data_IF_956571942368
#
_entry.id   IF_956571942368
#
_cell.length_a   1.000
_cell.length_b   1.000
_cell.length_c   1.000
_cell.angle_alpha   90.00
_cell.angle_beta   90.00
_cell.angle_gamma   90.00
#
_symmetry.space_group_name_H-M   'P 1'
#
loop_
_entity.id
_entity.type
_entity.pdbx_description
1 polymer ?
#
# COMPACT_ATOMS: atom_id res chain seq x y z
N UNK A 1 -1.58 1.92 -15.05
CA UNK A 1 -2.36 2.74 -15.82
C UNK A 1 -3.93 3.57 -14.91
N UNK A 2 -4.44 2.46 -14.41
CA UNK A 2 -5.92 3.23 -13.82
C UNK A 2 -5.66 4.17 -12.89
N UNK A 3 -4.39 3.97 -11.94
CA UNK A 3 -4.27 5.19 -10.76
C UNK A 3 -4.02 6.30 -11.59
N UNK A 4 -3.17 6.34 -12.39
CA UNK A 4 -2.95 7.70 -13.19
C UNK A 4 -3.75 8.18 -13.75
N UNK A 5 -4.30 7.62 -14.72
CA UNK A 5 -5.29 8.13 -15.87
C UNK A 5 -6.38 8.45 -14.49
N UNK A 6 -7.20 8.01 -13.58
CA UNK A 6 -8.15 8.44 -12.70
C UNK A 6 -7.90 9.95 -11.81
N UNK A 7 -6.51 10.31 -11.62
CA UNK A 7 -6.29 11.06 -10.93
C UNK A 7 -6.44 12.57 -11.58
N UNK A 8 -5.73 12.31 -13.43
CA UNK A 8 -6.02 13.06 -14.95
C UNK A 8 -7.60 13.55 -14.64
N UNK A 9 -8.53 12.31 -14.54
CA UNK A 9 -9.71 12.65 -14.70
C UNK A 9 -10.69 13.14 -14.01
N UNK A 10 -10.27 12.87 -12.89
CA UNK A 10 -10.59 13.77 -11.64
C UNK A 10 -10.09 15.50 -11.50
N UNK A 11 -9.07 15.79 -11.88
CA UNK A 11 -8.33 16.36 -12.01
C UNK A 11 -9.12 17.54 -13.23
N UNK A 12 -9.14 17.12 -14.62
CA UNK A 12 -9.66 17.80 -15.38
C UNK A 12 -11.13 18.12 -15.17
N UNK A 13 -12.66 17.34 -14.49
CA UNK A 13 -13.62 17.49 -13.65
C UNK A 13 -13.65 18.68 -12.78
N UNK A 14 -12.35 18.54 -12.05
CA UNK A 14 -12.62 19.43 -10.84
C UNK A 14 -12.08 20.59 -11.29
N UNK A 15 -11.15 21.16 -12.48
CA UNK A 15 -10.65 22.27 -12.96
C UNK A 15 -11.04 22.54 -14.21
N UNK A 16 -11.66 21.51 -14.72
CA UNK A 16 -12.38 21.94 -16.17
C UNK A 16 -11.35 22.05 -17.17
N UNK A 17 -10.05 21.80 -16.68
CA UNK A 17 -8.84 21.46 -17.90
C UNK A 17 -7.47 20.29 -17.47
N UNK A 18 -7.37 19.61 -18.52
CA UNK A 18 -6.28 18.65 -18.01
C UNK A 18 -4.96 20.05 -17.82
N UNK A 19 -3.88 19.16 -17.12
CA UNK A 19 -2.77 20.01 -16.66
C UNK A 19 -1.58 18.90 -16.99
N UNK A 20 -0.54 18.96 -17.23
CA UNK A 20 0.63 18.61 -17.86
C UNK A 20 1.49 18.60 -16.70
N UNK A 21 1.28 19.31 -15.49
CA UNK A 21 1.92 19.55 -14.80
C UNK A 21 1.69 18.84 -13.95
N UNK A 22 -0.20 18.51 -13.35
CA UNK A 22 -0.16 16.88 -12.84
C UNK A 22 -0.27 15.75 -13.17
N UNK A 23 -0.07 15.30 -14.89
CA UNK A 23 0.45 14.46 -14.99
C UNK A 23 1.74 14.03 -14.55
N UNK A 24 2.55 14.77 -14.38
CA UNK A 24 4.36 14.81 -14.18
C UNK A 24 4.23 14.55 -13.00
N UNK A 25 3.24 14.88 -12.00
CA UNK A 25 3.65 15.44 -10.10
C UNK A 25 3.02 14.26 -9.49
N UNK A 26 1.91 13.83 -10.38
CA UNK A 26 1.63 12.14 -10.15
C UNK A 26 2.31 11.47 -10.49
N UNK A 27 3.70 10.92 -11.16
CA UNK A 27 4.06 9.99 -11.68
C UNK A 27 5.24 9.55 -10.23
N UNK A 28 5.82 10.48 -9.07
CA UNK A 28 6.40 10.09 -8.23
C UNK A 28 5.61 9.05 -7.31
N UNK A 29 3.90 9.22 -7.15
CA UNK A 29 3.10 8.35 -6.67
C UNK A 29 2.38 7.28 -7.22
N UNK A 30 3.37 6.80 -8.71
CA UNK A 30 2.28 5.70 -8.73
C UNK A 30 3.82 4.75 -8.25
N UNK A 31 5.03 5.19 -8.64
CA UNK A 31 5.90 4.84 -7.44
C UNK A 31 6.05 4.87 -6.15
N UNK A 32 5.09 4.09 -5.36
CA UNK A 32 4.76 4.68 -3.73
C UNK A 32 5.19 3.14 -3.05
N UNK A 33 5.83 3.86 -1.96
CA UNK A 33 5.77 2.26 -0.99
C UNK A 33 4.61 1.60 -0.94
N UNK A 34 3.52 1.53 -1.19
CA UNK A 34 2.51 0.83 -1.60
C UNK A 34 2.76 -0.01 -2.64
N UNK A 35 3.26 0.26 -3.66
CA UNK A 35 3.18 -0.24 -4.95
C UNK A 35 4.44 -1.25 -4.59
N UNK A 36 5.54 -0.30 -4.29
CA UNK A 36 7.02 -1.72 -3.97
C UNK A 36 6.41 -2.53 -2.64
N UNK A 37 5.21 -2.50 -2.01
CA UNK A 37 4.61 -3.81 -1.19
C UNK A 37 3.98 -4.82 -1.93
N UNK A 38 3.41 -4.16 -2.87
CA UNK A 38 2.95 -5.47 -3.86
C UNK A 38 1.07 -5.09 -3.28
N UNK A 39 0.53 -3.93 -2.98
CA UNK A 39 -0.81 -3.69 -1.99
C UNK A 39 -1.67 -3.46 -3.77
N UNK A 40 -1.40 -4.31 -4.97
CA UNK A 40 -1.69 -3.86 -6.04
C UNK A 40 -3.43 -3.49 -6.07
N UNK A 41 -4.18 -4.60 -5.11
CA UNK A 41 -5.23 -4.07 -5.36
C UNK A 41 -5.62 -3.28 -4.95
N UNK A 42 -4.95 -2.42 -3.58
CA UNK A 42 -5.32 -1.15 -3.30
C UNK A 42 -4.98 0.01 -4.19
N UNK A 43 -4.17 -0.31 -4.75
CA UNK A 43 -3.64 0.90 -5.95
C UNK A 43 -4.26 0.84 -7.44
N UNK A 44 -5.07 -0.51 -7.35
CA UNK A 44 -6.14 -0.15 -8.64
C UNK A 44 -7.71 0.56 -8.38
N UNK A 45 -7.59 -0.34 -6.96
CA UNK A 45 -8.96 0.42 -6.20
C UNK A 45 -8.80 1.91 -6.00
N UNK A 46 -7.89 2.48 -6.00
CA UNK A 46 -7.23 3.94 -5.40
C UNK A 46 -7.62 4.34 -6.84
N UNK A 47 -7.09 4.54 -7.86
CA UNK A 47 -7.25 3.89 -8.98
C UNK A 47 -9.11 4.48 -9.61
N UNK A 48 -9.58 3.72 -9.39
CA UNK A 48 -11.31 3.50 -9.13
C UNK A 48 -11.65 4.76 -8.69
N UNK A 49 -11.04 4.91 -7.34
CA UNK A 49 -11.52 6.25 -6.53
C UNK A 49 -11.71 7.40 -7.13
N UNK A 50 -10.53 7.57 -7.67
CA UNK A 50 -10.52 8.79 -8.36
C UNK A 50 -11.21 8.71 -9.90
N UNK A 51 -11.63 8.00 -10.24
CA UNK A 51 -12.07 7.93 -12.07
C UNK A 51 -13.78 8.01 -11.19
N UNK A 52 -14.15 7.41 -10.11
CA UNK A 52 -15.60 7.21 -10.01
C UNK A 52 -16.17 8.74 -9.39
N UNK A 53 -15.07 9.18 -8.45
CA UNK A 53 -14.94 11.15 -8.12
C UNK A 53 -14.69 12.01 -9.60
N UNK A 54 -14.00 11.24 -10.07
CA UNK A 54 -14.26 12.16 -11.72
C UNK A 54 -15.88 11.84 -12.07
N UNK A 55 -16.10 10.98 -12.15
CA UNK A 55 -17.51 10.24 -12.93
C UNK A 55 -18.51 11.31 -12.40
N UNK A 56 -18.65 11.28 -10.82
CA UNK A 56 -19.58 11.89 -9.91
C UNK A 56 -19.31 13.87 -10.47
N UNK A 57 -18.37 14.21 -10.41
CA UNK A 57 -18.39 15.63 -10.64
C UNK A 57 -18.75 15.95 -12.18
N UNK A 58 -18.91 14.85 -13.19
CA UNK A 58 -19.24 15.43 -14.61
C UNK A 58 -20.71 15.27 -14.71
N UNK A 59 -21.09 13.95 -13.34
CA UNK A 59 -22.49 13.55 -14.15
C UNK A 59 -23.63 13.72 -13.07
N UNK A 60 -23.30 14.44 -11.97
CA UNK A 60 -24.13 14.91 -10.56
C UNK A 60 -25.68 15.35 -10.57
N UNK A 61 -25.00 16.53 -11.65
CA UNK A 61 -26.62 17.05 -11.92
C UNK A 61 -27.82 15.93 -13.11
N UNK A 62 -27.26 14.80 -13.21
CA UNK A 62 -27.96 13.98 -14.04
C UNK A 62 -28.27 12.60 -13.37
N UNK A 63 -28.98 12.21 -12.12
CA UNK A 63 -28.97 11.66 -11.26
C UNK A 63 -29.57 9.81 -12.17
N UNK A 64 -29.96 9.84 -12.98
CA UNK A 64 -31.00 8.77 -13.87
C UNK A 64 -29.80 8.11 -14.51
N UNK A 65 -28.14 8.77 -14.53
CA UNK A 65 -27.26 8.01 -15.54
C UNK A 65 -26.22 8.20 -14.02
N UNK A 66 -25.95 9.37 -13.51
CA UNK A 66 -24.75 9.24 -12.62
C UNK A 66 -25.20 8.13 -11.40
N UNK A 67 -26.08 8.09 -10.89
CA UNK A 67 -26.15 6.82 -9.66
C UNK A 67 -26.14 5.29 -10.25
N UNK A 68 -26.80 4.91 -11.16
CA UNK A 68 -26.44 3.88 -11.92
C UNK A 68 -24.96 3.01 -11.86
N UNK A 69 -24.50 4.38 -12.78
CA UNK A 69 -22.95 4.11 -13.20
C UNK A 69 -22.01 3.99 -12.03
N UNK A 70 -22.22 5.15 -11.04
CA UNK A 70 -21.62 5.21 -9.57
C UNK A 70 -21.64 4.25 -8.64
N UNK A 71 -22.78 2.93 -8.68
CA UNK A 71 -23.10 1.82 -7.91
C UNK A 71 -22.31 0.75 -9.08
N UNK A 72 -21.91 0.93 -9.88
CA UNK A 72 -21.27 -0.04 -10.95
C UNK A 72 -20.17 0.20 -10.24
N UNK A 73 -19.58 1.41 -10.37
CA UNK A 73 -18.17 1.70 -10.05
C UNK A 73 -17.59 1.52 -8.78
N UNK A 74 -18.91 1.82 -7.62
CA UNK A 74 -18.90 1.61 -5.87
C UNK A 74 -18.53 -0.63 -5.55
N UNK A 75 -19.26 -1.52 -6.67
CA UNK A 75 -18.80 -2.61 -6.33
C UNK A 75 -17.54 -2.95 -6.99
N UNK A 76 -17.28 -2.20 -8.17
CA UNK A 76 -15.92 -2.73 -8.60
C UNK A 76 -14.78 -2.38 -7.75
N UNK A 77 -14.74 -1.05 -7.15
CA UNK A 77 -13.95 -0.68 -6.07
C UNK A 77 -13.96 -1.45 -5.04
N UNK A 78 -15.54 -2.12 -4.61
CA UNK A 78 -15.52 -2.62 -3.15
C UNK A 78 -14.88 -4.39 -3.77
N UNK A 79 -14.94 -4.80 -4.76
CA UNK A 79 -14.41 -5.78 -4.86
C UNK A 79 -13.24 -6.25 -5.07
N UNK A 80 -12.41 -5.24 -5.58
CA UNK A 80 -11.32 -4.41 -5.84
C UNK A 80 -10.64 -4.34 -4.38
N UNK A 81 -11.17 -3.88 -3.18
CA UNK A 81 -10.56 -3.23 -2.07
C UNK A 81 -11.49 -2.93 -0.81
N UNK A 82 -11.76 -3.10 0.29
CA UNK A 82 -12.47 -2.67 0.80
C UNK A 82 -12.39 -1.32 1.60
N UNK A 83 -11.08 -1.04 1.91
CA UNK A 83 -10.44 0.05 2.35
C UNK A 83 -10.75 1.29 0.93
N UNK A 84 -10.50 0.87 -0.46
CA UNK A 84 -10.27 1.55 -1.22
C UNK A 84 -12.36 2.24 -1.16
N UNK A 85 -12.69 1.49 -1.18
CA UNK A 85 -14.11 1.66 -1.07
C UNK A 85 -14.61 2.78 0.35
N UNK A 86 -14.33 2.40 1.09
CA UNK A 86 -14.88 3.50 2.23
C UNK A 86 -13.87 4.82 2.00
N UNK A 87 -12.33 4.93 1.47
CA UNK A 87 -12.17 5.99 0.85
C UNK A 87 -12.70 7.06 -0.32
N UNK A 88 -13.50 6.27 -1.12
CA UNK A 88 -14.31 6.43 -2.33
C UNK A 88 -15.48 7.48 -2.01
N UNK A 89 -16.74 6.68 -0.87
CA UNK A 89 -17.63 7.04 0.23
C UNK A 89 -17.36 8.55 1.21
N UNK A 90 -15.71 8.59 1.68
CA UNK A 90 -15.45 9.86 2.16
C UNK A 90 -14.69 10.86 1.18
N UNK A 91 -14.53 10.49 0.91
CA UNK A 91 -14.37 11.87 -0.94
C UNK A 91 -15.26 12.12 -1.75
N UNK A 92 -16.00 11.37 -1.87
CA UNK A 92 -17.42 11.95 -2.48
C UNK A 92 -18.45 12.59 -1.29
N UNK A 93 -18.43 12.26 -0.26
CA UNK A 93 -19.01 12.85 1.07
C UNK A 93 -18.59 14.13 1.35
N UNK A 94 -16.90 14.41 1.08
CA UNK A 94 -16.45 16.02 1.21
C UNK A 94 -16.11 16.46 -0.08
N UNK A 95 -16.82 15.69 -1.18
CA UNK A 95 -16.77 16.71 -2.49
C UNK A 95 -18.40 17.11 -2.17
N UNK A 96 -19.04 16.86 -1.55
CA UNK A 96 -20.48 17.48 -1.31
C UNK A 96 -21.08 18.41 -0.67
N UNK A 97 -20.16 17.88 0.03
CA UNK A 97 -19.97 19.12 1.57
C UNK A 97 -18.85 20.32 1.05
N UNK A 98 -18.16 20.50 0.16
CA UNK A 98 -17.67 21.51 -0.67
C UNK A 98 -18.68 22.24 -1.17
N UNK A 99 -19.25 21.11 -2.09
CA UNK A 99 -20.52 21.83 -3.36
C UNK A 99 -21.18 22.24 -1.95
N UNK A 100 -21.51 22.11 -1.16
CA UNK A 100 -23.06 22.62 -0.19
C UNK A 100 -22.00 24.17 -0.32
N UNK A 101 -21.12 24.21 1.24
CA UNK A 101 -20.05 25.14 1.38
C UNK A 101 -19.69 26.29 0.46
N UNK A 102 -20.11 25.64 -0.94
CA UNK A 102 -19.58 26.62 -2.33
C UNK A 102 -20.70 27.60 -2.50
N UNK A 103 -21.79 26.92 -1.96
CA UNK A 103 -23.01 27.25 -2.95
C UNK A 103 -23.51 28.47 -2.14
N UNK A 104 -23.86 29.41 -3.43
CA UNK A 104 -24.80 30.30 -3.25
C UNK A 104 -25.94 30.94 -2.71
N UNK A 105 -26.53 29.47 -2.56
CA UNK A 105 -27.58 29.30 -1.51
C UNK A 105 -27.52 28.23 -1.22
N UNK A 106 -27.39 28.07 0.11
CA UNK A 106 -27.12 26.99 1.32
C UNK A 106 -28.87 25.91 1.79
N UNK A 107 -28.80 24.92 0.62
CA UNK A 107 -30.20 24.48 0.89
C UNK A 107 -29.95 22.47 1.54
N UNK A 108 -30.31 22.56 2.42
CA UNK A 108 -29.94 21.29 3.81
C UNK A 108 -30.24 20.19 2.94
N UNK A 109 -31.79 20.62 2.05
CA UNK A 109 -32.36 19.31 1.44
C UNK A 109 -31.45 18.78 0.27
N UNK A 110 -30.84 20.19 -0.37
CA UNK A 110 -30.02 19.34 -1.89
C UNK A 110 -29.01 18.67 -1.25
N UNK A 111 -28.11 18.79 -0.04
CA UNK A 111 -27.42 18.57 0.76
C UNK A 111 -27.42 16.85 1.38
N UNK A 112 -28.80 16.74 1.72
CA UNK A 112 -29.69 15.33 1.92
C UNK A 112 -30.05 14.79 0.76
N UNK A 113 -30.31 15.26 -0.26
CA UNK A 113 -30.26 14.67 -1.94
C UNK A 113 -29.29 13.88 -1.88
N UNK A 114 -28.51 14.79 -2.18
CA UNK A 114 -26.52 14.39 -2.57
C UNK A 114 -26.34 13.34 -1.67
N UNK A 115 -26.16 13.12 -0.53
CA UNK A 115 -26.19 12.22 0.59
C UNK A 115 -26.68 10.72 0.36
N UNK A 116 -28.15 11.02 0.42
CA UNK A 116 -28.90 10.29 0.12
C UNK A 116 -28.47 8.70 -1.45
N UNK A 117 -27.86 10.03 -2.72
CA UNK A 117 -27.51 9.38 -3.71
C UNK A 117 -26.33 8.62 -3.53
N UNK A 118 -25.55 8.93 -2.45
CA UNK A 118 -24.11 8.57 -2.12
C UNK A 118 -24.60 7.19 -1.48
N UNK A 119 -25.88 7.60 -0.76
CA UNK A 119 -25.80 6.43 0.58
C UNK A 119 -26.70 4.74 -0.07
N UNK A 120 -27.03 5.33 -1.69
CA UNK A 120 -27.34 4.25 -2.87
C UNK A 120 -26.43 3.02 -3.63
N UNK A 121 -25.33 3.90 -3.19
CA UNK A 121 -24.28 3.40 -4.15
C UNK A 121 -23.73 2.22 -2.83
N UNK A 122 -23.66 2.24 -1.83
CA UNK A 122 -23.20 1.70 -0.76
C UNK A 122 -24.06 0.78 -0.80
N UNK A 123 -25.03 0.68 -1.13
CA UNK A 123 -26.04 -0.65 -0.90
C UNK A 123 -25.70 -1.67 -1.47
N UNK A 124 -25.18 -2.27 -2.19
CA UNK A 124 -24.69 -3.47 -2.63
C UNK A 124 -23.17 -4.07 -1.99
N UNK A 125 -22.64 -2.90 -2.05
CA UNK A 125 -21.32 -3.07 -1.32
C UNK A 125 -21.43 -3.38 0.09
N UNK A 126 -22.05 -2.71 0.84
CA UNK A 126 -22.66 -3.46 1.85
C UNK A 126 -23.20 -4.73 2.68
N UNK A 127 -24.00 -5.20 1.48
CA UNK A 127 -24.90 -6.52 1.82
C UNK A 127 -23.81 -7.14 1.05
N UNK A 128 -22.94 -7.29 -0.12
CA UNK A 128 -21.76 -7.68 -0.12
C UNK A 128 -20.79 -7.98 1.07
N UNK A 129 -20.44 -6.98 1.87
CA UNK A 129 -19.80 -6.99 2.74
C UNK A 129 -20.40 -7.79 4.18
N UNK A 130 -21.31 -7.66 4.41
CA UNK A 130 -22.64 -8.42 5.51
C UNK A 130 -22.03 -10.06 5.38
N UNK A 131 -22.53 -10.76 3.97
CA UNK A 131 -22.75 -11.56 3.97
C UNK A 131 -20.73 -12.32 3.62
N UNK A 132 -19.61 -11.32 3.68
CA UNK A 132 -18.29 -12.06 3.52
C UNK A 132 -18.15 -12.41 4.94
N UNK A 133 -17.40 -13.68 4.62
CA UNK A 133 -16.97 -13.94 6.25
C UNK A 133 -15.90 -12.84 6.97
N UNK A 134 -15.11 -12.02 5.96
CA UNK A 134 -14.76 -10.78 6.64
C UNK A 134 -15.32 -10.21 7.81
N UNK A 135 -16.88 -9.64 7.25
CA UNK A 135 -17.24 -8.86 8.45
C UNK A 135 -17.85 -9.53 9.79
N UNK A 136 -17.29 -10.89 10.15
CA UNK A 136 -17.33 -11.82 10.89
C UNK A 136 -15.62 -11.95 11.67
N UNK A 137 -15.36 -11.09 11.24
CA UNK A 137 -13.85 -11.56 11.57
C UNK A 137 -13.56 -10.74 13.60
N UNK A 138 -13.26 -12.19 14.47
CA UNK A 138 -13.16 -11.25 15.93
C UNK A 138 -12.11 -10.25 15.78
N UNK A 139 -11.44 -9.55 14.92
CA UNK A 139 -10.36 -8.83 14.85
C UNK A 139 -10.72 -7.36 14.21
N UNK A 140 -12.05 -7.65 13.94
CA UNK A 140 -12.76 -5.93 13.16
C UNK A 140 -12.32 -5.02 13.18
N UNK A 141 -12.61 -4.26 14.58
CA UNK A 141 -12.14 -2.92 14.92
C UNK A 141 -11.18 -3.66 16.06
N UNK A 142 -9.68 -3.48 15.41
CA UNK A 142 -8.79 -3.48 16.46
C UNK A 142 -8.86 -2.87 17.45
N UNK A 143 -9.15 -4.01 18.97
CA UNK A 143 -9.14 -3.25 20.02
C UNK A 143 -8.23 -1.97 20.76
N UNK A 144 -7.81 -1.05 20.23
CA UNK A 144 -7.76 0.21 20.30
C UNK A 144 -7.51 0.76 21.59
N UNK A 145 -9.17 0.12 22.45
CA UNK A 145 -9.25 0.06 24.16
C UNK A 145 -8.37 -0.09 24.57
N UNK A 146 -8.90 -1.83 24.25
CA UNK A 146 -7.88 -2.79 25.26
C UNK A 146 -6.08 -2.82 25.10
N UNK A 147 -5.62 -2.20 23.62
CA UNK A 147 -4.65 -1.86 23.34
C UNK A 147 -3.84 -1.39 24.14
N UNK A 148 -4.96 0.37 24.24
CA UNK A 148 -4.51 1.55 25.30
C UNK A 148 -4.45 1.23 26.52
N UNK A 149 -5.45 0.38 27.25
CA UNK A 149 -5.37 -0.24 28.40
C UNK A 149 -4.21 -0.42 28.71
N UNK A 150 -4.28 -1.61 28.05
CA UNK A 150 -3.18 -2.38 28.63
C UNK A 150 -1.45 -1.77 28.44
N UNK A 151 -1.63 -0.78 27.45
CA UNK A 151 -0.29 0.29 27.55
C UNK A 151 -0.05 1.09 28.31
N UNK A 152 -1.33 1.53 28.66
CA UNK A 152 -1.46 2.32 30.36
C UNK A 152 -1.22 1.99 31.75
N UNK A 153 -1.62 0.62 31.26
CA UNK A 153 -1.65 0.01 32.75
C UNK A 153 -0.20 -0.56 32.74
N UNK A 154 0.90 -0.71 31.28
CA UNK A 154 2.48 -1.23 31.66
C UNK A 154 3.20 0.44 31.67
N UNK A 155 2.59 1.57 31.62
CA UNK A 155 3.58 2.95 31.70
C UNK A 155 4.20 2.73 30.52
N UNK A 156 3.81 2.38 29.45
CA UNK A 156 4.05 2.11 27.86
C UNK A 156 3.76 3.27 27.10
N UNK A 157 2.62 3.90 27.32
CA UNK A 157 2.05 4.89 26.73
C UNK A 157 2.79 5.85 25.73
N UNK A 158 3.22 6.59 26.31
CA UNK A 158 4.15 7.76 25.97
C UNK A 158 4.71 6.98 24.72
N UNK A 159 5.80 5.93 25.46
CA UNK A 159 6.73 6.09 24.30
C UNK A 159 5.78 5.12 23.15
N UNK A 160 4.76 4.29 23.26
CA UNK A 160 4.34 4.24 21.96
C UNK A 160 3.51 4.97 20.99
N UNK A 161 3.21 6.05 21.72
CA UNK A 161 2.53 7.44 21.32
C UNK A 161 3.58 7.92 20.43
N UNK A 162 4.65 8.29 20.78
CA UNK A 162 6.22 8.68 20.09
C UNK A 162 6.59 7.81 18.95
N UNK A 163 6.79 6.65 19.08
CA UNK A 163 6.75 5.88 18.04
C UNK A 163 5.58 6.02 17.00
N UNK A 164 4.30 5.79 17.21
CA UNK A 164 3.38 6.25 16.26
C UNK A 164 3.51 7.45 15.82
N UNK A 165 3.48 8.11 16.41
CA UNK A 165 4.02 9.68 16.16
C UNK A 165 4.98 9.86 14.98
N UNK A 166 6.29 9.30 15.13
CA UNK A 166 7.69 8.87 14.51
C UNK A 166 7.22 8.46 12.81
N UNK A 167 6.66 6.88 13.39
CA UNK A 167 6.02 6.19 12.08
C UNK A 167 5.26 6.83 11.65
N UNK A 168 4.41 7.61 12.03
CA UNK A 168 3.58 8.59 10.73
C UNK A 168 4.44 9.42 10.46
N UNK A 169 5.30 10.39 10.78
CA UNK A 169 6.14 11.39 10.10
C UNK A 169 6.99 10.04 8.96
N UNK A 170 7.26 9.61 9.05
CA UNK A 170 8.12 8.26 8.22
C UNK A 170 7.14 8.15 7.05
N UNK A 171 6.08 7.36 7.15
CA UNK A 171 5.31 6.99 6.40
C UNK A 171 4.41 8.38 5.34
N UNK A 172 4.64 9.70 5.85
CA UNK A 172 4.32 10.90 4.95
C UNK A 172 5.32 10.87 4.14
N UNK A 173 6.49 10.66 4.32
CA UNK A 173 8.10 10.97 3.68
C UNK A 173 8.19 9.58 2.38
N UNK A 174 7.36 8.29 3.14
CA UNK A 174 7.95 7.69 2.28
C UNK A 174 6.58 7.16 1.44
N UNK A 175 5.39 8.23 0.63
CA UNK A 175 4.40 8.01 0.24
C UNK A 175 4.98 7.77 -1.37
N UNK A 176 6.19 8.54 -1.59
CA UNK A 176 7.18 8.27 -2.70
C UNK A 176 7.79 7.43 -2.50
N UNK A 177 8.54 6.20 -2.68
CA UNK A 177 9.64 5.52 -2.38
C UNK A 177 10.98 5.73 -3.14
N UNK A 178 11.81 5.64 -2.72
CA UNK A 178 13.02 6.19 -3.59
C UNK A 178 14.18 5.14 -2.57
N UNK A 179 15.16 5.54 -3.27
CA UNK A 179 16.55 4.69 -3.16
C UNK A 179 16.86 4.68 -1.64
N UNK A 180 16.94 5.97 -1.39
CA UNK A 180 17.04 5.70 0.37
C UNK A 180 16.43 6.82 1.31
N UNK A 181 16.49 7.15 2.42
CA UNK A 181 14.86 8.05 3.62
C UNK A 181 15.78 9.09 2.89
N UNK A 182 16.76 9.50 3.16
CA UNK A 182 17.83 11.38 2.92
C UNK A 182 17.13 11.22 1.39
N UNK A 183 17.28 10.53 0.38
CA UNK A 183 17.00 11.41 -0.72
C UNK A 183 14.99 11.48 -1.07
N UNK A 184 14.58 10.98 -0.37
CA UNK A 184 13.29 10.98 -0.30
C UNK A 184 12.75 11.87 0.48
N UNK A 185 13.67 12.89 2.04
CA UNK A 185 13.38 14.00 2.70
C UNK A 185 13.59 14.99 1.85
N UNK A 186 14.74 14.77 0.81
CA UNK A 186 15.23 16.27 0.09
C UNK A 186 14.22 16.36 -1.07
N UNK A 187 13.85 15.38 -1.74
CA UNK A 187 13.17 15.46 -2.52
C UNK A 187 11.36 15.64 -2.46
N UNK A 188 11.30 15.16 -1.09
CA UNK A 188 9.82 16.19 -0.88
C UNK A 188 9.84 17.49 -0.38
N UNK A 189 11.00 17.46 0.47
CA UNK A 189 10.91 19.19 0.83
C UNK A 189 11.05 20.06 -0.50
N UNK A 190 11.78 19.53 -1.35
CA UNK A 190 12.11 20.77 -2.75
C UNK A 190 10.72 20.97 -3.33
N UNK A 191 9.77 19.25 -3.55
CA UNK A 191 8.56 19.35 -3.99
C UNK A 191 7.41 20.97 -2.90
N UNK A 192 7.84 20.63 -1.86
CA UNK A 192 6.75 21.30 -0.93
C UNK A 192 7.19 22.50 -0.93
N UNK A 193 8.61 22.80 -0.95
CA UNK A 193 8.96 24.19 -0.89
C UNK A 193 8.65 24.93 -2.49
N UNK A 194 9.27 24.32 -3.42
CA UNK A 194 8.36 24.24 -5.08
C UNK A 194 7.21 24.78 -5.09
N UNK A 195 6.03 23.82 -4.32
CA UNK A 195 5.02 24.20 -4.55
C UNK A 195 4.25 25.17 -3.57
N UNK A 196 4.99 25.66 -2.73
CA UNK A 196 4.81 26.26 -1.92
C UNK A 196 5.07 28.21 -2.09
N UNK A 197 5.93 28.27 -2.91
CA UNK A 197 6.46 28.97 -3.73
C UNK A 197 5.52 29.70 -5.45
N UNK A 198 5.13 28.07 -5.65
CA UNK A 198 4.14 28.64 -6.59
C UNK A 198 2.40 29.00 -6.15
N UNK A 199 1.94 28.90 -5.17
CA UNK A 199 0.80 28.97 -4.33
C UNK A 199 0.85 30.30 -3.76
N UNK A 200 2.21 30.80 -3.37
CA UNK A 200 2.39 32.28 -2.78
C UNK A 200 2.52 33.57 -3.81
N UNK A 201 2.89 32.80 -5.36
CA UNK A 201 2.59 33.69 -6.35
C UNK A 201 1.34 33.39 -7.17
N UNK A 202 0.44 32.79 -6.16
CA UNK A 202 -0.86 32.51 -6.79
C UNK A 202 -0.80 31.50 -8.40
N UNK A 203 0.53 30.97 -8.51
CA UNK A 203 0.37 30.36 -10.17
C UNK A 203 -0.31 28.57 -9.94
N UNK A 204 -0.47 28.43 -8.77
CA UNK A 204 -1.02 27.47 -8.22
C UNK A 204 -2.53 27.18 -6.75
N UNK A 205 -3.32 26.79 -7.22
CA UNK A 205 -4.23 27.30 -6.35
C UNK A 205 -5.32 25.75 -6.40
N UNK A 206 -6.04 25.65 -4.79
CA UNK A 206 -7.13 24.84 -4.84
C UNK A 206 -8.41 25.07 -5.15
N UNK A 207 -9.15 24.53 -5.59
CA UNK A 207 -10.61 24.83 -5.68
C UNK A 207 -11.23 24.56 -4.37
N UNK A 208 -12.08 25.72 -3.99
CA UNK A 208 -12.06 25.33 -2.64
C UNK A 208 -13.16 24.40 -2.07
N UNK A 209 -14.06 23.95 -3.49
CA UNK A 209 -14.60 23.04 -3.21
C UNK A 209 -14.32 21.27 -2.22
N UNK A 210 -12.71 21.28 -2.45
CA UNK A 210 -11.86 20.06 -2.52
C UNK A 210 -11.77 20.15 -0.43
N UNK A 211 -11.60 21.27 0.00
CA UNK A 211 -11.17 21.65 1.38
C UNK A 211 -11.55 20.29 2.06
N UNK A 212 -13.20 20.25 2.42
CA UNK A 212 -13.72 19.05 3.08
C UNK A 212 -12.90 17.86 2.74
N UNK A 213 -12.60 17.63 1.59
CA UNK A 213 -12.02 16.13 1.11
C UNK A 213 -10.93 15.59 1.62
N UNK A 214 -9.80 17.03 1.55
CA UNK A 214 -8.36 17.43 1.94
C UNK A 214 -8.10 17.28 3.26
N UNK A 215 -9.12 17.96 4.29
CA UNK A 215 -9.13 17.58 5.65
C UNK A 215 -9.76 16.37 6.38
N UNK A 216 -10.51 15.84 5.41
CA UNK A 216 -10.73 14.44 5.69
C UNK A 216 -9.63 13.56 5.41
N UNK A 217 -9.11 13.27 4.71
CA UNK A 217 -7.46 12.81 4.02
C UNK A 217 -6.78 12.87 5.09
N UNK A 218 -6.17 14.02 5.23
CA UNK A 218 -5.82 14.33 6.62
C UNK A 218 -5.66 13.70 7.80
N UNK A 219 -6.98 14.24 8.53
CA UNK A 219 -7.74 13.21 9.43
C UNK A 219 -7.15 11.85 9.19
N UNK A 220 -7.74 11.65 8.09
CA UNK A 220 -7.60 9.78 8.35
C UNK A 220 -5.83 9.28 8.67
N UNK A 221 -4.74 9.97 7.88
CA UNK A 221 -3.46 10.22 8.30
C UNK A 221 -3.24 9.84 9.53
N UNK A 222 -4.05 10.87 10.49
CA UNK A 222 -3.35 10.79 12.23
C UNK A 222 -4.32 9.68 13.00
N UNK A 223 -5.49 9.50 12.65
CA UNK A 223 -6.65 8.75 13.34
C UNK A 223 -6.63 7.45 12.81
N UNK A 224 -6.29 6.77 11.80
CA UNK A 224 -6.36 5.84 11.13
C UNK A 224 -5.80 4.60 12.06
N UNK A 225 -6.10 3.23 11.98
CA UNK A 225 -5.39 2.11 13.11
C UNK A 225 -4.34 1.70 11.93
N UNK A 226 -3.42 0.86 12.07
CA UNK A 226 -2.16 0.19 11.85
C UNK A 226 -3.21 -0.88 11.08
N UNK A 227 -4.62 -1.59 11.66
CA UNK A 227 -4.83 -2.68 11.62
C UNK A 227 -6.38 -2.97 11.92
N UNK A 228 -6.92 -3.09 10.60
CA UNK A 228 -8.56 -3.13 10.35
C UNK A 228 -9.03 -4.48 10.14
N UNK A 229 -9.83 -5.23 10.49
CA UNK A 229 -10.96 -6.77 10.06
C UNK A 229 -9.09 -8.01 10.04
N UNK A 230 -8.31 -7.98 10.63
CA UNK A 230 -7.39 -8.44 10.62
C UNK A 230 -5.98 -8.00 9.64
N UNK A 231 -6.60 -6.92 8.99
CA UNK A 231 -5.43 -6.74 7.75
C UNK A 231 -4.64 -5.71 8.03
N UNK A 232 -3.24 -5.48 7.84
CA UNK A 232 -2.59 -4.56 8.36
C UNK A 232 -1.98 -3.50 7.62
N UNK A 233 -0.98 -2.60 7.83
CA UNK A 233 -0.64 -1.67 6.82
C UNK A 233 -2.03 -0.51 6.35
N UNK A 234 -3.11 -0.44 7.48
CA UNK A 234 -4.14 0.39 6.78
C UNK A 234 -4.04 1.84 6.87
N UNK A 235 -3.13 1.96 8.14
CA UNK A 235 -2.14 3.96 8.33
C UNK A 235 -1.57 3.94 7.47
N UNK A 236 -0.90 2.90 6.87
CA UNK A 236 0.00 3.35 5.77
C UNK A 236 0.03 4.10 4.48
N UNK A 237 -1.47 3.60 4.13
CA UNK A 237 -2.67 3.53 3.00
C UNK A 237 -2.08 5.08 2.92
N UNK A 238 -3.07 5.62 4.14
CA UNK A 238 -3.69 6.75 4.30
C UNK A 238 -2.78 8.19 3.58
N UNK A 239 -1.63 8.26 3.64
CA UNK A 239 -0.51 9.44 3.31
C UNK A 239 -0.57 9.65 1.61
N UNK A 240 -0.62 8.06 0.83
CA UNK A 240 -1.00 8.36 -0.26
C UNK A 240 -2.13 8.57 -1.43
N UNK A 241 -2.82 8.37 -0.41
CA UNK A 241 -4.68 8.77 -0.16
C UNK A 241 -4.81 10.55 -0.35
N UNK A 242 -3.83 10.93 0.67
CA UNK A 242 -4.31 12.33 0.36
C UNK A 242 -3.20 12.79 -0.72
N UNK A 243 -1.63 12.75 -0.78
CA UNK A 243 -1.15 13.18 -1.53
C UNK A 243 -1.52 12.82 -3.10
N UNK A 244 -2.20 11.64 -3.76
CA UNK A 244 -2.78 11.97 -4.67
C UNK A 244 -4.43 12.70 -4.84
N UNK A 245 -4.88 12.77 -4.10
CA UNK A 245 -6.21 13.69 -3.72
C UNK A 245 -5.51 15.23 -3.80
N UNK A 246 -4.29 15.75 -3.07
CA UNK A 246 -3.88 16.89 -3.00
C UNK A 246 -3.49 16.49 -4.45
N UNK A 247 -2.45 16.67 -5.09
CA UNK A 247 -2.16 16.78 -6.35
C UNK A 247 -2.78 16.79 -7.01
N UNK A 248 -4.19 15.62 -7.49
CA UNK A 248 -5.01 15.74 -8.12
C UNK A 248 -5.86 16.71 -8.26
N UNK A 249 -5.80 17.52 -7.12
CA UNK A 249 -6.53 19.00 -6.70
C UNK A 249 -5.99 20.47 -7.48
N UNK A 250 -4.64 19.88 -7.69
CA UNK A 250 -4.22 21.31 -7.98
C UNK A 250 -4.61 21.78 -9.41
N UNK A 251 -5.48 23.23 -9.35
CA UNK A 251 -5.18 24.25 -10.53
C UNK A 251 -3.77 24.85 -10.71
N UNK A 252 -3.44 24.55 -11.65
CA UNK A 252 -2.24 25.67 -12.56
C UNK A 252 -2.42 26.96 -13.34
N UNK A 253 -2.15 28.11 -13.03
CA UNK A 253 -2.90 28.80 -14.00
C UNK A 253 -2.07 28.85 -14.88
N UNK A 254 -2.53 30.01 -16.32
CA UNK A 254 -1.75 29.87 -17.43
C UNK A 254 -0.30 30.53 -17.19
N UNK A 255 0.28 29.96 -17.64
CA UNK A 255 2.31 30.43 -16.73
C UNK A 255 3.19 31.16 -17.69
N UNK A 256 2.39 31.72 -18.94
CA UNK A 256 2.65 32.50 -20.26
C UNK A 256 3.58 33.96 -19.85
N UNK A 257 3.17 34.01 -18.56
CA UNK A 257 4.14 35.52 -18.64
C UNK A 257 4.28 35.36 -17.35
N UNK A 258 4.11 34.71 -16.65
CA UNK A 258 5.07 34.49 -15.18
C UNK A 258 6.59 33.31 -15.69
N UNK A 259 7.68 33.74 -15.83
CA UNK A 259 8.91 33.31 -15.86
C UNK A 259 9.47 32.39 -14.76
N UNK A 260 9.18 32.82 -13.86
CA UNK A 260 9.53 32.28 -12.46
C UNK A 260 8.50 31.37 -12.05
N UNK A 261 7.04 31.16 -12.32
CA UNK A 261 6.36 29.86 -12.12
C UNK A 261 6.43 29.35 -13.23
N UNK A 262 6.94 29.71 -14.53
CA UNK A 262 7.24 28.36 -15.82
C UNK A 262 8.92 27.36 -15.17
N UNK A 263 9.48 27.85 -14.68
CA UNK A 263 11.14 28.00 -14.27
C UNK A 263 10.80 26.66 -12.60
N UNK A 264 10.14 26.77 -11.96
CA UNK A 264 9.98 26.17 -10.63
C UNK A 264 8.95 25.26 -11.39
N UNK A 265 7.72 25.58 -12.13
CA UNK A 265 6.98 23.88 -12.97
C UNK A 265 8.15 23.11 -14.07
N UNK A 266 9.01 24.14 -14.43
CA UNK A 266 10.34 22.70 -14.77
C UNK A 266 11.39 22.41 -13.61
N UNK A 267 11.69 23.19 -12.81
CA UNK A 267 11.85 22.52 -11.71
C UNK A 267 11.40 21.06 -10.93
N UNK A 268 10.50 21.35 -11.04
CA UNK A 268 9.64 20.09 -10.50
C UNK A 268 9.30 18.75 -11.52
N UNK A 269 9.39 18.87 -12.54
CA UNK A 269 9.30 17.76 -13.88
C UNK A 269 11.01 17.77 -13.63
N UNK A 270 11.87 18.63 -13.75
CA UNK A 270 13.24 17.84 -13.86
C UNK A 270 13.45 17.12 -12.43
N UNK A 271 13.02 17.28 -11.44
CA UNK A 271 12.85 16.68 -9.98
C UNK A 271 12.24 15.01 -10.13
N UNK A 272 11.07 15.07 -11.01
CA UNK A 272 10.60 14.36 -10.95
C UNK A 272 11.55 13.21 -11.92
N UNK A 273 12.17 13.34 -13.01
CA UNK A 273 13.09 13.12 -14.26
C UNK A 273 14.12 12.36 -13.27
N UNK A 274 14.95 13.10 -12.66
CA UNK A 274 16.13 12.69 -11.36
C UNK A 274 15.65 11.78 -10.17
N UNK A 275 14.58 11.81 -9.82
CA UNK A 275 13.45 10.80 -9.51
C UNK A 275 13.65 9.17 -9.95
N UNK A 276 12.94 9.14 -11.15
CA UNK A 276 12.83 8.41 -12.21
C UNK A 276 14.16 7.66 -12.42
N UNK A 277 15.09 8.65 -12.72
CA UNK A 277 16.45 7.85 -12.65
C UNK A 277 17.25 7.42 -11.50
N UNK A 278 16.83 7.68 -10.40
CA UNK A 278 17.51 7.29 -9.26
C UNK A 278 16.34 5.80 -8.95
N UNK A 279 15.70 6.20 -9.11
CA UNK A 279 14.84 4.86 -8.76
C UNK A 279 15.35 3.32 -10.49
N UNK A 280 15.56 4.19 -11.73
CA UNK A 280 16.16 3.46 -12.04
C UNK A 280 17.63 2.42 -11.82
N UNK A 281 18.83 3.50 -11.25
CA UNK A 281 19.83 3.11 -10.77
C UNK A 281 19.79 2.17 -9.23
N UNK A 282 18.59 2.41 -8.66
CA UNK A 282 18.38 1.86 -7.37
C UNK A 282 17.79 0.43 -7.90
N UNK A 283 16.86 -0.01 -8.80
CA UNK A 283 16.81 -1.10 -9.41
C UNK A 283 18.06 -2.21 -10.24
N UNK A 284 18.86 -1.59 -10.10
CA UNK A 284 19.58 -2.62 -11.17
C UNK A 284 19.95 -3.63 -10.70
N UNK A 285 20.51 -3.57 -9.02
CA UNK A 285 21.36 -4.73 -8.65
C UNK A 285 20.10 -5.69 -8.27
N UNK A 286 18.13 -5.58 -8.26
CA UNK A 286 17.55 -6.58 -8.43
C UNK A 286 17.89 -7.49 -9.46
N UNK A 287 18.53 -6.97 -10.75
CA UNK A 287 18.50 -8.22 -11.63
C UNK A 287 19.75 -9.83 -11.56
N UNK A 288 20.87 -9.03 -10.48
CA UNK A 288 21.29 -10.04 -10.55
C UNK A 288 20.99 -11.09 -8.80
N UNK A 289 20.46 -10.55 -8.07
CA UNK A 289 19.72 -10.83 -6.99
C UNK A 289 18.45 -11.67 -8.01
N UNK A 290 17.39 -11.74 -8.59
CA UNK A 290 16.91 -12.51 -9.45
C UNK A 290 17.83 -13.49 -10.11
N UNK A 291 18.46 -13.28 -11.33
CA UNK A 291 19.28 -14.32 -11.54
C UNK A 291 20.22 -15.90 -10.51
N UNK A 292 20.61 -14.90 -9.18
CA UNK A 292 20.91 -15.80 -8.13
C UNK A 292 19.86 -16.76 -7.53
N UNK A 293 19.15 -15.76 -7.16
CA UNK A 293 17.66 -16.61 -6.98
C UNK A 293 16.54 -17.44 -8.37
N UNK A 294 16.98 -17.80 -9.15
CA UNK A 294 16.79 -18.70 -10.19
C UNK A 294 17.84 -20.04 -10.15
N UNK A 295 19.10 -19.55 -10.20
CA UNK A 295 19.85 -20.88 -10.26
C UNK A 295 20.01 -21.35 -8.65
N UNK A 296 19.65 -20.79 -7.68
CA UNK A 296 18.94 -21.73 -6.09
C UNK A 296 18.10 -22.37 -6.05
N UNK A 297 17.03 -21.83 -7.49
CA UNK A 297 15.56 -22.25 -7.51
C UNK A 297 15.76 -23.36 -7.98
N UNK A 298 16.20 -23.60 -9.04
CA UNK A 298 16.70 -25.09 -9.87
C UNK A 298 17.60 -26.12 -8.83
N UNK A 299 17.69 -25.94 -7.79
CA UNK A 299 18.31 -27.10 -6.73
C UNK A 299 17.12 -27.56 -6.07
N UNK A 300 15.78 -27.01 -6.22
CA UNK A 300 14.80 -27.74 -5.46
C UNK A 300 13.70 -28.12 -6.52
N UNK A 301 13.17 -29.49 -6.49
CA UNK A 301 12.64 -30.35 -6.55
C UNK A 301 11.43 -29.79 -7.13
N UNK A 302 10.56 -29.65 -8.16
CA UNK A 302 9.06 -29.11 -8.31
C UNK A 302 8.37 -29.78 -7.60
N UNK A 303 7.01 -29.24 -7.18
CA UNK A 303 6.54 -29.48 -6.19
C UNK A 303 6.85 -29.49 -4.65
N UNK A 304 7.99 -29.00 -4.76
CA UNK A 304 8.29 -29.27 -3.08
C UNK A 304 8.03 -28.38 -2.02
N UNK A 305 7.34 -28.33 -1.06
CA UNK A 305 7.20 -27.73 0.10
C UNK A 305 8.07 -26.36 0.65
N UNK A 306 8.35 -25.51 0.10
CA UNK A 306 9.24 -24.17 0.48
C UNK A 306 8.76 -23.04 1.60
N UNK A 307 9.78 -23.37 3.00
CA UNK A 307 9.66 -22.08 3.53
C UNK A 307 9.98 -21.19 3.14
N UNK A 308 9.92 -19.75 3.22
CA UNK A 308 10.83 -18.66 2.78
C UNK A 308 10.94 -18.08 4.12
N UNK A 309 12.44 -17.15 4.42
CA UNK A 309 12.66 -16.68 5.17
C UNK A 309 13.58 -15.56 5.32
N UNK A 310 12.53 -14.66 5.65
CA UNK A 310 13.33 -13.00 5.29
C UNK A 310 14.41 -12.77 6.47
N UNK A 311 15.83 -12.75 6.60
CA UNK A 311 16.74 -12.58 7.50
C UNK A 311 17.19 -10.69 7.50
N UNK A 312 17.12 -10.12 6.13
CA UNK A 312 17.16 -8.45 6.27
C UNK A 312 15.79 -8.03 6.76
N UNK A 313 15.82 -7.83 7.73
CA UNK A 313 15.26 -7.29 8.92
C UNK A 313 14.43 -5.68 8.59
N UNK A 314 15.01 -5.33 7.47
CA UNK A 314 14.95 -4.20 6.91
C UNK A 314 13.80 -3.43 6.17
N UNK A 315 12.78 -3.05 6.98
CA UNK A 315 11.16 -2.56 6.46
C UNK A 315 11.61 -1.60 5.34
N UNK A 316 12.66 -0.49 5.90
CA UNK A 316 13.69 0.16 5.49
C UNK A 316 15.24 0.34 5.69
N UNK A 317 15.79 -0.50 5.20
CA UNK A 317 17.16 -0.09 5.54
C UNK A 317 18.23 0.48 3.97
N UNK A 318 18.68 1.52 4.10
CA UNK A 318 19.59 2.06 3.04
C UNK A 318 20.59 1.06 3.05
N UNK A 319 20.69 0.52 1.77
CA UNK A 319 21.92 -0.34 1.06
C UNK A 319 21.55 -1.79 0.75
N UNK A 320 19.97 -2.47 0.95
CA UNK A 320 19.86 -3.51 0.89
C UNK A 320 19.14 -3.95 0.22
N UNK A 321 18.51 -4.68 -1.45
CA UNK A 321 17.69 -5.14 -2.15
C UNK A 321 16.45 -5.73 -0.96
N UNK A 322 14.87 -5.34 -1.05
CA UNK A 322 14.19 -6.40 -0.74
C UNK A 322 14.00 -7.52 -1.19
N UNK A 323 13.49 -8.56 0.00
CA UNK A 323 13.80 -10.12 -0.59
C UNK A 323 12.20 -10.96 -0.31
N UNK A 324 11.24 -9.89 -0.28
CA UNK A 324 9.68 -10.27 0.11
C UNK A 324 9.03 -10.76 -1.26
N UNK A 325 9.35 -10.70 -2.19
CA UNK A 325 9.06 -10.86 -3.46
C UNK A 325 9.48 -12.05 -3.97
N UNK A 326 10.73 -12.38 -3.00
CA UNK A 326 11.16 -13.70 -3.96
C UNK A 326 10.60 -14.92 -3.63
N UNK A 327 9.62 -15.23 -2.18
CA UNK A 327 9.22 -16.71 -1.96
C UNK A 327 8.14 -16.63 -3.06
N UNK A 328 7.21 -16.01 -2.77
CA UNK A 328 6.30 -16.17 -3.97
C UNK A 328 6.16 -16.43 -5.63
N UNK A 329 7.41 -16.02 -6.01
CA UNK A 329 7.78 -16.00 -7.10
C UNK A 329 8.34 -17.84 -7.56
N UNK A 330 8.48 -18.58 -6.30
CA UNK A 330 8.82 -19.71 -6.65
C UNK A 330 7.93 -20.38 -7.27
N UNK A 331 6.14 -19.94 -6.83
CA UNK A 331 5.16 -20.66 -7.55
C UNK A 331 5.08 -20.55 -9.37
N UNK A 332 5.38 -19.36 -9.60
CA UNK A 332 4.89 -19.36 -11.07
C UNK A 332 6.40 -19.70 -12.01
N UNK A 333 7.54 -19.17 -11.45
CA UNK A 333 8.82 -19.75 -11.57
C UNK A 333 9.38 -21.29 -11.70
N UNK A 334 9.09 -21.64 -10.69
CA UNK A 334 9.56 -23.32 -10.77
C UNK A 334 8.82 -23.94 -9.81
N UNK A 335 7.52 -23.92 -9.95
CA UNK A 335 6.70 -24.83 -9.79
C UNK A 335 6.48 -25.42 -8.51
N UNK A 336 7.38 -24.51 -7.37
CA UNK A 336 7.04 -25.25 -6.12
C UNK A 336 6.15 -24.94 -5.08
N UNK A 337 5.57 -25.50 -4.05
CA UNK A 337 4.54 -24.91 -2.91
C UNK A 337 5.44 -24.00 -1.99
N UNK A 338 4.86 -22.51 -2.15
CA UNK A 338 5.30 -22.11 -0.89
C UNK A 338 4.17 -21.53 -0.29
N UNK A 339 4.39 -20.71 1.62
CA UNK A 339 3.21 -19.94 1.57
C UNK A 339 3.01 -18.54 0.78
N UNK A 340 1.86 -18.33 0.81
CA UNK A 340 1.51 -16.58 0.18
C UNK A 340 0.70 -16.21 1.11
N UNK A 341 0.71 -14.72 1.05
CA UNK A 341 -0.25 -14.03 1.76
C UNK A 341 -1.75 -14.33 1.68
N UNK A 342 -1.95 -15.59 2.28
CA UNK A 342 -3.69 -15.79 2.23
C UNK A 342 -4.30 -16.20 3.19
N UNK A 343 -5.48 -14.87 3.92
CA UNK A 343 -6.22 -15.05 5.46
C UNK A 343 -7.18 -15.05 4.88
N UNK A 344 -7.80 -16.49 5.01
CA UNK A 344 -8.97 -17.09 4.60
C UNK A 344 -10.53 -16.28 4.56
N UNK A 345 -10.08 -15.23 5.41
CA UNK A 345 -11.10 -13.75 6.29
C UNK A 345 -10.82 -13.02 5.22
N UNK A 346 -9.65 -12.51 4.41
CA UNK A 346 -8.96 -11.90 4.08
C UNK A 346 -9.48 -11.78 2.50
N UNK A 347 -9.62 -13.04 1.68
CA UNK A 347 -9.10 -13.26 0.37
C UNK A 347 -9.92 -14.48 0.17
N UNK A 348 -10.10 -14.59 -1.39
CA UNK A 348 -11.28 -15.42 -1.98
C UNK A 348 -9.98 -16.49 -2.19
N UNK A 349 -9.32 -16.59 -2.16
CA UNK A 349 -8.61 -17.92 -1.87
C UNK A 349 -8.10 -18.30 -0.26
N UNK A 350 -8.13 -19.88 -0.62
CA UNK A 350 -7.80 -20.71 0.44
C UNK A 350 -6.93 -21.88 0.23
N UNK A 351 -5.86 -21.47 0.97
CA UNK A 351 -4.61 -22.85 1.01
C UNK A 351 -5.31 -24.05 1.64
N UNK A 352 -5.12 -25.15 1.02
CA UNK A 352 -5.36 -26.39 0.85
C UNK A 352 -4.07 -27.42 1.04
N UNK A 353 -4.65 -28.67 1.15
CA UNK A 353 -3.72 -29.65 1.25
C UNK A 353 -2.14 -29.72 2.22
N UNK A 354 -1.51 -30.46 1.83
CA UNK A 354 -0.09 -30.31 2.58
C UNK A 354 0.56 -29.43 2.94
N UNK A 355 0.62 -27.86 1.78
CA UNK A 355 0.80 -26.66 2.38
C UNK A 355 -0.25 -26.00 3.36
N UNK A 356 -1.04 -26.30 3.92
CA UNK A 356 -2.13 -25.74 4.67
C UNK A 356 -1.26 -26.19 5.89
N UNK A 357 -1.41 -27.90 5.98
CA UNK A 357 -0.96 -28.30 7.05
C UNK A 357 0.59 -27.68 7.74
N UNK A 358 1.25 -27.57 6.84
CA UNK A 358 2.71 -26.91 6.89
C UNK A 358 2.71 -25.88 7.23
N UNK A 359 1.88 -25.10 6.65
CA UNK A 359 1.92 -23.53 7.90
C UNK A 359 0.83 -23.52 8.80
N UNK A 360 0.04 -24.64 9.24
CA UNK A 360 -0.64 -24.61 10.48
C UNK A 360 -0.09 -25.18 11.27
N UNK A 361 1.30 -25.85 11.12
CA UNK A 361 2.23 -26.49 12.15
C UNK A 361 3.76 -25.26 12.43
N UNK A 362 3.26 -24.31 12.20
CA UNK A 362 4.87 -23.05 12.35
C UNK A 362 3.64 -22.20 13.68
N UNK A 363 4.40 -22.35 14.56
CA UNK A 363 3.66 -20.96 15.88
C UNK A 363 3.40 -19.74 15.03
N UNK A 364 2.25 -19.30 15.51
CA UNK A 364 2.11 -17.76 15.42
C UNK A 364 3.00 -16.87 15.23
N UNK A 365 3.16 -15.84 14.24
CA UNK A 365 4.07 -14.98 14.28
C UNK A 365 4.56 -14.70 15.84
N UNK A 366 5.59 -14.39 16.11
CA UNK A 366 5.60 -14.21 17.62
C UNK A 366 6.14 -12.05 17.30
N UNK A 367 5.67 -11.80 18.36
CA UNK A 367 5.63 -9.89 18.29
C UNK A 367 6.37 -9.75 18.51
N UNK A 368 7.69 -10.77 18.44
CA UNK A 368 9.00 -10.44 18.58
C UNK A 368 10.01 -8.86 17.66
N UNK A 369 10.29 -7.93 18.73
CA UNK A 369 10.66 -6.86 17.81
C UNK A 369 11.94 -6.82 16.72
N UNK A 370 12.69 -7.81 16.97
CA UNK A 370 13.79 -8.27 15.70
C UNK A 370 13.60 -9.18 14.69
N UNK A 371 13.28 -8.96 13.31
CA UNK A 371 13.01 -9.80 12.26
C UNK A 371 14.88 -10.61 12.09
N UNK A 372 15.48 -10.81 12.67
CA UNK A 372 16.58 -11.76 12.73
C UNK A 372 16.54 -12.79 13.74
N UNK A 373 15.92 -12.85 15.20
CA UNK A 373 15.62 -13.53 15.70
C UNK A 373 14.00 -14.36 15.39
N UNK A 374 13.13 -13.48 14.46
CA UNK A 374 12.05 -13.85 14.07
C UNK A 374 12.45 -15.20 13.00
N UNK A 375 13.37 -14.73 12.07
CA UNK A 375 13.69 -15.97 10.95
C UNK A 375 14.31 -17.17 11.68
N UNK A 376 15.93 -16.58 12.06
CA UNK A 376 16.28 -18.16 12.84
C UNK A 376 15.26 -19.36 13.33
N UNK A 377 14.06 -18.49 14.39
CA UNK A 377 13.66 -19.22 15.29
C UNK A 377 12.26 -19.95 13.71
N UNK A 378 12.35 -19.13 12.95
CA UNK A 378 11.30 -19.81 11.98
C UNK A 378 11.79 -20.88 11.26
N UNK A 379 13.32 -20.95 10.65
CA UNK A 379 14.35 -21.92 10.35
C UNK A 379 13.81 -23.03 11.42
N UNK A 380 14.29 -23.17 12.70
CA UNK A 380 13.95 -24.28 13.72
C UNK A 380 12.64 -24.43 13.42
N UNK A 381 11.67 -23.76 13.25
CA UNK A 381 10.24 -23.94 13.49
C UNK A 381 9.75 -24.85 12.70
N UNK A 382 10.51 -24.59 11.17
CA UNK A 382 10.14 -25.77 10.09
C UNK A 382 10.81 -26.73 10.10
N UNK A 383 12.28 -26.57 10.51
CA UNK A 383 12.47 -28.22 10.82
C UNK A 383 12.17 -29.02 11.63
N UNK A 384 11.67 -28.86 13.07
CA UNK A 384 10.93 -29.25 13.79
C UNK A 384 9.40 -29.94 13.35
N UNK A 385 9.02 -29.24 12.53
CA UNK A 385 7.85 -29.35 12.14
C UNK A 385 7.58 -30.58 10.77
N UNK A 386 8.78 -30.62 10.42
CA UNK A 386 9.16 -31.59 9.24
C UNK A 386 7.81 -31.95 8.20
N UNK A 387 7.50 -30.71 7.80
CA UNK A 387 6.13 -30.56 6.72
C UNK A 387 7.23 -29.75 5.74
N UNK A 388 7.89 -28.88 5.53
CA UNK A 388 8.30 -28.23 4.34
C UNK A 388 10.21 -29.16 4.22
N UNK A 389 10.35 -29.37 3.23
CA UNK A 389 11.47 -30.44 2.57
C UNK A 389 12.89 -29.04 2.88
N UNK A 390 12.02 -27.98 1.96
CA UNK A 390 13.28 -26.76 1.56
C UNK A 390 12.89 -25.16 2.69
N UNK A 391 13.95 -24.66 3.17
CA UNK A 391 13.97 -22.88 3.59
C UNK A 391 14.77 -22.52 2.73
N UNK A 392 14.06 -21.50 1.70
CA UNK A 392 14.78 -20.52 1.11
C UNK A 392 15.12 -19.04 1.81
N UNK A 393 16.17 -19.00 2.43
CA UNK A 393 16.92 -18.06 2.91
C UNK A 393 17.28 -16.48 2.34
N UNK A 394 16.92 -15.44 2.23
CA UNK A 394 17.67 -14.29 1.80
C UNK A 394 18.20 -13.54 3.02
N UNK A 395 19.77 -13.27 2.55
CA UNK A 395 20.24 -12.32 3.64
C UNK A 395 20.52 -13.50 4.58
N UNK A 396 21.39 -14.93 4.19
CA UNK A 396 22.10 -15.33 4.69
C UNK A 396 23.64 -14.95 5.40
N UNK A 397 24.04 -14.14 5.30
CA UNK A 397 25.40 -13.57 5.72
C UNK A 397 24.62 -13.25 7.30
N UNK A 398 23.31 -13.01 7.60
CA UNK A 398 23.04 -12.52 8.97
C UNK A 398 22.56 -13.19 9.93
N UNK A 399 22.80 -15.07 9.24
CA UNK A 399 22.70 -16.34 10.23
C UNK A 399 23.38 -16.13 11.39
N UNK A 400 23.20 -15.37 12.83
CA UNK A 400 24.11 -15.15 13.61
C UNK A 400 24.44 -17.02 14.21
N UNK A 401 23.22 -17.69 14.24
CA UNK A 401 23.59 -18.75 14.87
C UNK A 401 23.15 -20.47 13.93
N UNK A 402 24.21 -21.30 14.60
CA UNK A 402 24.36 -22.60 14.06
C UNK A 402 22.91 -23.09 13.65
N UNK A 403 22.80 -23.95 12.23
CA UNK A 403 22.16 -24.18 11.76
C UNK A 403 21.30 -25.71 12.35
N UNK A 404 19.69 -26.04 12.83
CA UNK A 404 19.18 -26.98 13.14
C UNK A 404 20.67 -28.34 12.84
N UNK A 405 20.76 -28.98 13.58
CA UNK A 405 21.17 -30.43 13.05
C UNK A 405 20.29 -31.39 12.27
N UNK A 406 19.26 -30.85 11.86
CA UNK A 406 18.36 -31.75 10.79
C UNK A 406 18.69 -30.46 9.39
N UNK A 407 19.22 -29.43 9.15
CA UNK A 407 19.12 -28.75 8.16
C UNK A 407 20.24 -28.49 7.61
N UNK A 408 20.71 -28.86 6.64
CA UNK A 408 21.97 -28.87 5.53
C UNK A 408 21.71 -27.95 4.29
N UNK A 409 22.87 -27.17 4.09
CA UNK A 409 23.47 -25.80 3.47
C UNK A 409 23.20 -26.71 2.00
N UNK A 410 22.43 -26.95 1.29
CA UNK A 410 22.41 -26.86 0.15
C UNK A 410 23.32 -26.47 -1.29
N UNK A 411 22.56 -25.16 -1.64
CA UNK A 411 23.17 -23.72 -2.04
C UNK A 411 23.25 -22.41 -2.21
N UNK A 412 23.91 -22.11 -2.44
CA UNK A 412 24.05 -20.84 -2.10
C UNK A 412 24.72 -19.84 -3.52
N UNK A 413 23.69 -18.87 -3.86
CA UNK A 413 24.10 -17.94 -5.04
C UNK A 413 23.53 -16.35 -4.27
N UNK A 414 24.85 -15.49 -4.55
CA UNK A 414 24.62 -14.20 -3.54
C UNK A 414 24.09 -13.91 -2.42
N UNK A 415 22.60 -14.06 -2.38
CA UNK A 415 22.23 -13.07 -0.90
C UNK A 415 20.78 -14.31 -0.93
N UNK A 416 20.93 -15.53 -1.62
CA UNK A 416 19.93 -16.74 -1.37
C UNK A 416 20.69 -17.87 -0.63
N UNK A 417 19.98 -18.60 0.34
CA UNK A 417 20.81 -19.94 0.36
C UNK A 417 19.87 -20.69 0.55
N UNK A 418 19.98 -22.13 0.17
CA UNK A 418 18.77 -22.93 0.13
C UNK A 418 19.30 -24.29 1.39
N UNK A 419 18.56 -24.37 1.94
CA UNK A 419 18.35 -25.44 3.42
C UNK A 419 17.60 -26.70 3.25
N UNK A 420 18.32 -27.67 3.15
CA UNK A 420 17.19 -28.80 2.95
C UNK A 420 16.80 -29.41 4.64
N UNK A 421 15.65 -29.43 4.72
CA UNK A 421 14.86 -29.43 6.16
C UNK A 421 14.51 -31.72 6.44
N UNK A 422 16.10 -31.93 7.06
CA UNK A 422 15.94 -33.76 7.37
C UNK A 422 14.49 -34.41 7.88
N UNK A 423 13.54 -33.80 8.03
CA UNK A 423 12.47 -34.06 8.52
C UNK A 423 10.84 -34.81 7.68
N UNK A 424 11.32 -34.19 6.24
CA UNK A 424 10.00 -34.48 5.11
C UNK A 424 10.08 -35.85 4.69
N UNK A 425 9.28 -36.51 4.59
CA UNK A 425 9.17 -38.09 4.05
C UNK A 425 10.11 -37.53 2.61
N UNK A 426 10.70 -38.36 1.95
CA UNK A 426 11.33 -38.33 1.11
C UNK A 426 9.58 -38.56 -0.45
N UNK A 427 9.39 -37.33 -0.98
CA UNK A 427 8.04 -37.50 -1.62
C UNK A 427 8.15 -38.67 -2.46
N UNK A 428 7.40 -40.08 -2.17
CA UNK A 428 7.64 -40.80 -3.63
C UNK A 428 6.51 -40.20 -4.57
N UNK A 429 7.29 -40.35 -6.00
CA UNK A 429 7.01 -40.42 -6.70
C UNK A 429 5.79 -40.33 -7.54
#
# INVERSE_FOLDING_TARGET
>A
MVQYTGILFFNRQLTGRASLAVAVLSIPLLYSFIFTWGFMNFLLGLGLVFWGAGWWLLARDKPRIAIPVACVIAIAIFLTHGVAFALYGLLLGGLELGIFATAARRSLADLMRSMLALAVQAIAPAILFAISPTSGNPQGLTNADEAVRRLASQGALNDRMLELIWYRLTTVVRVAEGPSFAFDLVAAGLVTITLALLFMRKSVTLPRLVWPALAIGALLVLITPPALFGVGYVSDRMPLFLAMLAVASLRFSEMRTDRVAAALTMGLAALVAVRLAALTVAWQPYRDDLAAFRRVAEHIPPHSLVGFVNLANDHRIDGSSRCEMYGPLLIPLAGQATPIFAFGTQQPITIVGPLKAAISALPPPSGSRSGLFRGQRRIAAMAQAGKFEFALICAPERLSAPLPASAVLTAQEGRFALIRLSGAPAAQR
#
